data_IF_137187464189
#
_entry.id   IF_137187464189
#
_cell.length_a   1.000
_cell.length_b   1.000
_cell.length_c   1.000
_cell.angle_alpha   90.00
_cell.angle_beta   90.00
_cell.angle_gamma   90.00
#
_symmetry.space_group_name_H-M   'P 1'
#
loop_
_entity.id
_entity.type
_entity.pdbx_description
1 polymer ?
#
# COMPACT_ATOMS: atom_id res chain seq x y z
N UNK A 1 22.90 -14.53 -9.07
CA UNK A 1 22.42 -13.12 -9.30
C UNK A 1 21.16 -13.09 -8.31
N UNK A 2 20.12 -13.76 -8.73
CA UNK A 2 18.50 -13.81 -7.91
C UNK A 2 18.36 -13.83 -6.35
N UNK A 3 19.31 -14.80 -6.02
CA UNK A 3 19.18 -14.66 -4.79
C UNK A 3 19.11 -13.64 -3.69
N UNK A 4 20.06 -12.58 -4.00
CA UNK A 4 20.49 -11.89 -2.81
C UNK A 4 19.45 -11.02 -3.45
N UNK A 5 19.06 -10.25 -4.22
CA UNK A 5 17.69 -9.39 -5.09
C UNK A 5 16.61 -9.23 -3.90
N UNK A 6 15.76 -11.00 -4.03
CA UNK A 6 15.18 -11.44 -3.07
C UNK A 6 15.28 -11.37 -2.01
N UNK A 7 16.44 -11.38 -1.63
CA UNK A 7 16.34 -11.30 0.45
C UNK A 7 16.44 -9.64 0.39
N UNK A 8 17.23 -9.04 -0.03
CA UNK A 8 16.80 -7.14 -0.20
C UNK A 8 15.94 -6.76 -0.36
N UNK A 9 15.33 -6.94 -1.18
CA UNK A 9 13.61 -6.74 -1.42
C UNK A 9 13.19 -6.91 -0.28
N UNK A 10 12.75 -7.97 0.35
CA UNK A 10 12.23 -8.74 1.59
C UNK A 10 12.31 -8.05 2.66
N UNK A 11 14.00 -7.95 2.68
CA UNK A 11 14.47 -6.81 4.18
C UNK A 11 13.92 -5.37 3.56
N UNK A 12 14.35 -4.75 2.40
CA UNK A 12 13.32 -3.32 1.98
C UNK A 12 11.80 -3.59 2.55
N UNK A 13 11.11 -4.52 1.79
CA UNK A 13 9.46 -4.53 2.23
C UNK A 13 9.60 -4.99 3.62
N UNK A 14 9.79 -5.51 4.34
CA UNK A 14 9.63 -5.66 5.67
C UNK A 14 9.76 -4.55 6.60
N UNK A 15 10.63 -3.66 6.05
CA UNK A 15 11.03 -2.09 6.82
C UNK A 15 9.88 -1.27 6.33
N UNK A 16 9.54 -0.96 5.34
CA UNK A 16 8.55 -0.11 4.22
C UNK A 16 7.23 -1.37 4.93
N UNK A 17 6.66 -1.90 5.29
CA UNK A 17 5.39 -2.41 5.52
C UNK A 17 4.99 -2.69 6.52
N UNK A 18 6.09 -2.90 7.73
CA UNK A 18 6.56 -2.38 8.85
C UNK A 18 6.45 -1.07 9.62
N UNK A 19 6.93 -0.24 8.48
CA UNK A 19 6.63 0.98 9.20
C UNK A 19 5.17 1.51 9.22
N UNK A 20 4.82 1.16 7.67
CA UNK A 20 3.23 1.07 7.55
C UNK A 20 2.16 0.84 8.74
N UNK A 21 2.81 -0.22 9.04
CA UNK A 21 2.04 -0.66 10.50
C UNK A 21 1.74 0.19 11.70
N UNK A 22 3.09 0.35 11.93
CA UNK A 22 3.65 1.33 12.91
C UNK A 22 2.86 2.38 12.78
N UNK A 23 2.62 2.90 11.85
CA UNK A 23 1.73 4.56 11.53
C UNK A 23 0.64 4.64 11.85
N UNK A 24 -0.15 3.39 10.92
CA UNK A 24 -1.37 2.74 11.45
C UNK A 24 -1.78 2.26 12.77
N UNK A 25 -1.38 1.27 13.31
CA UNK A 25 -1.37 0.62 14.59
C UNK A 25 -0.95 1.57 15.73
N UNK A 26 -0.13 2.51 15.81
CA UNK A 26 0.71 2.76 16.57
C UNK A 26 0.40 4.22 16.93
N UNK A 27 1.17 4.88 16.02
CA UNK A 27 1.61 6.34 15.71
C UNK A 27 0.35 6.83 15.62
N UNK A 28 -0.52 6.69 14.72
CA UNK A 28 -1.81 7.70 14.76
C UNK A 28 -2.61 7.57 15.69
N UNK A 29 -3.14 6.69 16.07
CA UNK A 29 -3.83 6.55 17.42
C UNK A 29 -3.18 6.77 18.59
N UNK A 30 -1.66 7.05 19.03
CA UNK A 30 -0.71 7.63 20.16
C UNK A 30 -0.89 9.08 20.00
N UNK A 31 -1.12 9.59 18.76
CA UNK A 31 -0.68 11.16 18.57
C UNK A 31 -1.95 11.64 18.69
N UNK A 32 -3.89 10.70 18.88
CA UNK A 32 -4.47 11.34 19.33
C UNK A 32 -4.82 11.14 20.54
N UNK A 33 -4.35 10.65 21.11
CA UNK A 33 -4.35 10.20 22.91
C UNK A 33 -3.81 11.59 23.51
N UNK A 34 -3.02 11.62 22.90
CA UNK A 34 -2.39 13.38 23.75
C UNK A 34 -3.91 14.32 24.11
N UNK A 35 -4.67 13.91 23.03
CA UNK A 35 -6.13 15.09 23.47
C UNK A 35 -5.25 16.34 23.07
N UNK A 36 -5.86 17.56 24.28
CA UNK A 36 -5.46 18.89 24.25
C UNK A 36 -4.10 19.26 24.67
N UNK A 37 -3.00 18.06 24.56
CA UNK A 37 -1.85 18.52 25.15
C UNK A 37 -0.66 18.82 23.57
N UNK A 38 -1.10 19.63 22.85
CA UNK A 38 -0.50 20.16 21.77
C UNK A 38 0.76 19.97 21.62
N UNK A 39 1.66 20.49 22.54
CA UNK A 39 2.92 20.82 22.56
C UNK A 39 3.95 19.45 22.58
N UNK A 40 3.27 18.28 23.58
CA UNK A 40 3.72 17.03 23.52
C UNK A 40 3.82 16.01 21.95
N UNK A 41 2.76 16.27 21.46
CA UNK A 41 2.10 15.51 20.22
C UNK A 41 3.10 16.59 19.16
N UNK A 42 3.23 17.49 19.17
CA UNK A 42 4.17 18.35 18.23
C UNK A 42 5.82 18.25 18.18
N UNK A 43 5.96 17.61 19.95
CA UNK A 43 7.49 17.14 19.72
C UNK A 43 7.77 15.66 19.57
N UNK A 44 6.78 15.01 19.41
CA UNK A 44 6.41 13.67 18.90
C UNK A 44 6.38 13.57 17.21
N UNK A 45 5.85 14.50 16.68
CA UNK A 45 5.46 14.60 15.30
C UNK A 45 7.18 15.01 14.64
N UNK A 46 8.06 16.49 15.27
CA UNK A 46 8.92 16.41 14.88
C UNK A 46 10.10 15.58 15.31
N UNK A 47 10.13 14.78 16.20
CA UNK A 47 11.35 13.81 16.99
C UNK A 47 10.79 12.76 15.97
N UNK A 48 10.09 11.92 16.15
CA UNK A 48 9.47 10.85 15.81
C UNK A 48 9.28 10.43 14.62
N UNK A 49 8.09 10.83 13.98
CA UNK A 49 7.34 10.97 12.92
C UNK A 49 8.11 10.99 11.79
N UNK A 50 9.22 12.35 12.13
CA UNK A 50 9.77 12.99 10.61
C UNK A 50 11.10 11.67 10.00
N UNK A 51 11.63 10.82 11.30
CA UNK A 51 12.69 9.81 11.35
C UNK A 51 12.01 8.67 10.68
N UNK A 52 10.98 8.57 11.18
CA UNK A 52 9.95 7.25 10.77
C UNK A 52 9.87 7.23 9.08
N UNK A 53 9.23 8.37 8.67
CA UNK A 53 8.55 8.92 7.49
C UNK A 53 9.59 9.16 6.79
N UNK A 54 11.41 9.13 7.17
CA UNK A 54 12.31 9.17 6.19
C UNK A 54 12.49 7.28 6.16
N UNK A 55 12.45 6.76 6.68
CA UNK A 55 13.05 4.98 6.68
C UNK A 55 11.37 4.66 5.59
N UNK A 56 10.40 5.01 5.92
CA UNK A 56 8.99 4.54 5.18
C UNK A 56 9.37 4.79 3.53
N UNK A 57 10.03 6.16 3.17
CA UNK A 57 10.22 6.91 1.57
C UNK A 57 11.31 6.18 1.36
N UNK A 58 12.37 5.35 1.72
CA UNK A 58 13.25 5.06 0.76
C UNK A 58 13.55 3.71 0.90
N UNK A 59 12.54 2.89 2.17
CA UNK A 59 12.53 1.32 1.92
C UNK A 59 11.24 1.31 0.94
N UNK A 60 10.22 2.21 0.97
CA UNK A 60 9.08 2.04 -0.54
C UNK A 60 10.21 1.86 -1.78
N UNK A 61 11.25 2.63 -1.92
CA UNK A 61 11.68 2.81 -3.64
C UNK A 61 12.81 1.62 -3.39
N UNK A 62 13.30 1.70 -2.52
CA UNK A 62 13.98 -0.15 -2.30
C UNK A 62 13.58 -0.83 -2.68
N UNK A 63 12.82 -1.43 -2.22
CA UNK A 63 11.18 -2.60 -2.20
C UNK A 63 10.95 -2.27 -3.77
N UNK A 64 10.81 -1.36 -4.02
CA UNK A 64 10.59 -1.03 -6.06
C UNK A 64 11.68 -1.64 -7.06
N UNK A 65 13.05 -0.66 -6.64
CA UNK A 65 14.24 -1.15 -6.79
C UNK A 65 14.29 -2.20 -6.90
N UNK A 66 14.37 -2.99 -6.12
CA UNK A 66 15.10 -4.22 -6.02
C UNK A 66 14.12 -5.17 -6.20
N UNK A 67 12.68 -5.38 -6.47
CA UNK A 67 11.28 -5.83 -7.29
C UNK A 67 11.54 -5.55 -8.66
N UNK A 68 11.94 -4.41 -9.08
CA UNK A 68 12.09 -3.97 -10.45
C UNK A 68 13.20 -5.08 -11.52
N UNK A 69 14.41 -5.20 -10.55
CA UNK A 69 15.61 -5.89 -10.82
C UNK A 69 15.67 -7.22 -10.93
N UNK A 70 14.96 -7.92 -9.96
CA UNK A 70 14.68 -9.51 -10.07
C UNK A 70 13.89 -9.41 -11.46
N UNK A 71 12.81 -8.63 -11.83
CA UNK A 71 12.31 -8.82 -13.64
C UNK A 71 13.14 -8.42 -14.07
N UNK A 72 13.81 -7.64 -13.98
CA UNK A 72 15.08 -7.64 -15.32
C UNK A 72 15.89 -8.00 -15.36
N UNK A 73 16.66 -8.74 -14.50
CA UNK A 73 18.00 -9.74 -14.17
C UNK A 73 17.19 -10.98 -14.88
N UNK A 74 16.39 -11.66 -14.43
CA UNK A 74 15.65 -12.87 -14.85
C UNK A 74 15.82 -12.80 -16.99
N UNK A 75 16.22 -13.86 -17.51
CA UNK A 75 15.97 -13.56 -18.91
C UNK A 75 14.97 -14.10 -19.63
N UNK A 76 14.43 -14.97 -18.87
CA UNK A 76 12.87 -15.37 -19.60
C UNK A 76 11.64 -14.86 -18.83
N UNK A 77 11.57 -13.61 -17.71
CA UNK A 77 10.83 -13.60 -16.76
C UNK A 77 9.38 -13.36 -17.65
N UNK A 78 9.63 -12.39 -18.32
CA UNK A 78 8.94 -11.58 -19.92
C UNK A 78 8.38 -12.74 -20.87
N UNK A 79 8.98 -13.89 -21.27
CA UNK A 79 8.88 -14.76 -22.14
C UNK A 79 7.09 -15.29 -21.79
N UNK A 80 6.37 -14.76 -22.90
CA UNK A 80 5.62 -15.71 -22.69
C UNK A 80 4.05 -15.25 -21.54
N UNK A 81 4.59 -13.97 -21.03
CA UNK A 81 4.60 -13.79 -19.75
C UNK A 81 2.24 -13.70 -19.94
N UNK A 82 1.77 -14.27 -19.19
CA UNK A 82 0.09 -14.40 -18.97
C UNK A 82 -0.55 -14.93 -20.48
N UNK A 83 0.82 -15.59 -21.34
CA UNK A 83 0.09 -15.63 -22.77
C UNK A 83 0.67 -17.42 -23.42
N UNK A 84 0.82 -18.21 -21.80
CA UNK A 84 1.07 -20.05 -21.54
C UNK A 84 -0.33 -20.31 -22.81
N UNK A 85 0.09 -21.71 -23.74
CA UNK A 85 -0.96 -22.27 -24.24
C UNK A 85 -1.79 -23.14 -23.15
N UNK A 86 -2.82 -23.39 -23.21
CA UNK A 86 -3.93 -24.00 -22.65
C UNK A 86 -4.50 -23.42 -21.36
N UNK A 87 -4.49 -24.17 -20.37
CA UNK A 87 -4.90 -24.07 -19.14
C UNK A 87 -3.30 -24.21 -18.68
N UNK A 88 -2.42 -23.30 -18.04
CA UNK A 88 -0.97 -23.37 -17.46
C UNK A 88 -1.00 -22.62 -16.01
N UNK A 89 -0.64 -23.15 -15.14
CA UNK A 89 -0.39 -22.46 -13.67
C UNK A 89 0.74 -21.42 -13.95
N UNK A 90 1.71 -21.48 -14.70
CA UNK A 90 2.36 -19.91 -14.78
C UNK A 90 1.24 -18.61 -15.64
N UNK A 91 0.05 -19.11 -15.87
CA UNK A 91 -0.68 -17.95 -16.70
C UNK A 91 -1.53 -17.37 -14.98
N UNK A 92 -1.90 -18.35 -14.03
CA UNK A 92 -2.29 -17.86 -12.60
C UNK A 92 -1.23 -17.40 -12.03
N UNK A 93 0.04 -17.66 -11.96
CA UNK A 93 0.67 -17.45 -11.25
C UNK A 93 1.19 -15.26 -11.79
N UNK A 94 1.62 -15.52 -12.96
CA UNK A 94 1.40 -14.70 -13.57
C UNK A 94 0.47 -13.67 -13.74
N UNK A 95 -0.75 -13.47 -13.63
CA UNK A 95 -1.66 -12.84 -13.26
C UNK A 95 -1.71 -12.33 -11.97
N UNK A 96 -1.56 -13.18 -11.08
CA UNK A 96 -1.39 -12.62 -9.22
C UNK A 96 -0.28 -11.79 -8.93
N UNK A 97 0.90 -12.29 -9.62
CA UNK A 97 2.04 -11.45 -8.97
C UNK A 97 2.27 -10.14 -9.93
N UNK A 98 1.32 -10.04 -11.17
CA UNK A 98 0.55 -8.76 -11.42
C UNK A 98 0.42 -7.63 -10.72
N UNK A 99 -0.82 -8.36 -10.41
CA UNK A 99 -2.00 -7.70 -9.11
C UNK A 99 -1.15 -7.28 -8.64
N UNK A 100 -0.03 -8.21 -7.21
CA UNK A 100 0.74 -7.93 -6.16
C UNK A 100 1.87 -6.70 -6.57
N UNK A 101 2.13 -7.09 -7.87
CA UNK A 101 3.16 -5.60 -8.37
C UNK A 101 2.58 -4.38 -8.60
N UNK A 102 1.33 -4.20 -8.82
CA UNK A 102 0.65 -2.91 -9.12
C UNK A 102 0.23 -2.47 -7.78
N UNK A 103 0.00 -2.99 -6.75
CA UNK A 103 -0.59 -2.87 -5.80
C UNK A 103 0.44 -2.20 -4.86
N UNK A 104 1.78 -2.95 -5.12
CA UNK A 104 3.28 -2.38 -4.80
C UNK A 104 3.61 -1.19 -4.91
N UNK A 105 3.14 -0.59 -6.55
CA UNK A 105 4.00 0.51 -7.15
C UNK A 105 2.40 1.23 -6.98
N UNK A 106 1.34 1.21 -7.10
CA UNK A 106 0.33 2.24 -6.51
C UNK A 106 0.89 2.79 -5.11
N UNK A 107 1.17 1.83 -4.08
CA UNK A 107 1.37 1.74 -2.79
C UNK A 107 2.33 2.82 -2.35
N UNK A 108 3.72 2.50 -3.23
CA UNK A 108 5.06 3.75 -3.44
C UNK A 108 4.55 4.89 -3.84
N UNK A 109 3.82 4.99 -4.92
CA UNK A 109 3.07 6.09 -5.62
C UNK A 109 2.45 6.73 -4.38
N UNK A 110 1.46 6.21 -3.48
CA UNK A 110 1.18 7.28 -2.27
C UNK A 110 2.05 7.83 -1.09
N UNK A 111 3.34 7.21 -1.42
CA UNK A 111 3.63 7.58 -0.38
C UNK A 111 4.88 9.05 -0.48
N UNK A 112 4.67 8.30 -2.30
CA UNK A 112 6.20 9.68 -2.64
C UNK A 112 5.19 10.81 -2.79
N UNK A 113 3.47 10.83 -3.51
CA UNK A 113 3.24 11.64 -4.29
C UNK A 113 1.95 12.59 -3.45
N UNK A 114 1.62 11.48 -2.46
CA UNK A 114 0.31 12.05 -1.46
C UNK A 114 0.54 12.47 -0.15
N UNK A 115 1.37 11.37 0.54
CA UNK A 115 1.73 11.48 1.86
C UNK A 115 2.96 11.96 1.90
N UNK A 116 3.83 11.87 1.66
CA UNK A 116 4.99 13.08 1.60
C UNK A 116 5.04 14.60 1.40
N UNK A 117 4.06 14.88 0.59
CA UNK A 117 3.87 16.16 0.00
C UNK A 117 3.37 17.04 1.19
N UNK A 118 2.25 16.19 1.86
CA UNK A 118 1.18 16.81 2.70
C UNK A 118 2.19 16.44 4.47
N UNK A 119 2.66 15.51 4.54
CA UNK A 119 3.25 15.52 5.60
C UNK A 119 4.38 16.42 5.73
N UNK A 120 5.12 17.13 4.89
CA UNK A 120 6.06 17.94 4.80
C UNK A 120 5.19 19.36 5.58
N UNK A 121 3.84 19.54 5.41
CA UNK A 121 3.25 20.32 5.44
C UNK A 121 3.09 20.85 7.34
N UNK A 122 2.56 19.30 7.57
CA UNK A 122 2.53 18.68 8.90
C UNK A 122 3.44 19.00 9.97
N UNK A 123 4.73 18.42 8.94
CA UNK A 123 5.85 18.52 9.83
C UNK A 123 6.13 20.15 10.31
N UNK A 124 6.67 20.95 9.13
CA UNK A 124 6.70 22.13 9.20
C UNK A 124 5.68 23.23 10.29
N UNK A 125 4.49 22.70 10.34
CA UNK A 125 3.45 23.58 10.78
C UNK A 125 4.09 22.97 12.91
N UNK A 126 4.31 21.64 12.63
CA UNK A 126 4.39 21.15 14.30
C UNK A 126 5.79 22.11 14.90
N UNK A 127 6.81 22.06 13.78
CA UNK A 127 8.14 22.86 14.08
C UNK A 127 7.71 24.30 14.21
N UNK A 128 7.25 25.49 13.60
CA UNK A 128 6.50 26.21 13.89
C UNK A 128 5.59 26.87 14.62
N UNK A 129 5.14 26.14 15.31
CA UNK A 129 3.81 26.32 16.33
C UNK A 129 4.99 25.97 17.70
N UNK A 130 5.70 24.98 17.42
CA UNK A 130 6.47 24.94 18.96
C UNK A 130 7.68 26.19 18.98
N UNK A 131 7.98 26.85 18.07
CA UNK A 131 9.06 27.80 17.76
C UNK A 131 7.90 29.37 18.29
N UNK A 132 6.84 28.83 18.28
CA UNK A 132 5.83 29.86 19.36
C UNK A 132 5.42 30.98 17.85
N UNK A 133 5.17 30.46 16.80
CA UNK A 133 4.52 30.52 15.73
C UNK A 133 2.86 30.64 14.95
N UNK A 134 2.35 30.95 14.58
CA UNK A 134 0.93 30.46 14.28
C UNK A 134 0.71 29.52 13.71
N UNK A 135 -0.50 28.35 13.98
CA UNK A 135 -0.51 27.03 13.31
C UNK A 135 -1.02 27.74 12.03
N UNK A 136 -0.35 27.09 10.75
CA UNK A 136 -0.87 26.66 9.70
C UNK A 136 -2.06 26.03 9.16
N UNK A 137 -3.41 26.87 8.87
CA UNK A 137 -4.90 26.43 8.38
C UNK A 137 -4.94 25.20 7.62
N UNK A 138 -3.83 25.38 7.00
CA UNK A 138 -3.86 24.03 6.02
C UNK A 138 -3.77 22.54 6.52
N UNK A 139 -2.70 22.51 7.88
CA UNK A 139 -2.36 21.38 8.38
C UNK A 139 -3.24 20.37 8.37
N UNK A 140 -3.95 20.84 8.98
CA UNK A 140 -5.42 20.06 9.55
C UNK A 140 -5.80 18.85 8.31
N UNK A 141 -6.14 19.82 6.94
CA UNK A 141 -6.45 19.03 5.76
C UNK A 141 -5.68 18.36 4.79
N UNK A 142 -3.97 18.94 5.25
CA UNK A 142 -2.58 17.90 4.91
C UNK A 142 -3.07 16.86 5.88
N UNK A 143 -3.06 17.15 7.07
CA UNK A 143 -2.80 15.52 7.82
C UNK A 143 -4.04 14.18 7.52
N UNK A 144 -5.05 15.25 7.28
CA UNK A 144 -6.33 14.04 6.58
C UNK A 144 -6.28 13.35 5.34
N UNK A 145 -5.80 14.57 4.67
CA UNK A 145 -4.90 13.46 2.82
C UNK A 145 -3.82 12.45 3.01
N UNK A 146 -2.83 12.77 3.74
CA UNK A 146 -2.05 11.60 4.15
C UNK A 146 -2.51 9.98 5.00
N UNK A 147 -3.21 10.54 6.25
CA UNK A 147 -3.99 9.68 6.99
C UNK A 147 -4.62 8.66 5.95
N UNK A 148 -5.43 9.29 4.80
CA UNK A 148 -6.66 8.59 4.09
C UNK A 148 -6.12 7.44 3.26
N UNK A 149 -4.66 8.18 2.65
CA UNK A 149 -3.96 7.56 1.44
C UNK A 149 -2.98 6.04 2.34
N UNK A 150 -2.51 6.72 3.46
CA UNK A 150 -2.37 5.76 4.48
C UNK A 150 -2.77 4.30 4.70
N UNK A 151 -3.98 4.70 5.28
CA UNK A 151 -4.81 4.00 5.45
C UNK A 151 -5.53 2.48 4.85
N UNK A 152 -5.42 3.65 2.73
CA UNK A 152 -5.74 2.94 2.00
C UNK A 152 -4.12 1.82 1.38
N UNK A 153 -3.06 2.48 1.95
CA UNK A 153 -2.03 1.00 1.34
C UNK A 153 -2.05 0.21 2.90
N UNK A 154 -2.30 0.40 3.53
CA UNK A 154 -2.82 -0.23 4.74
C UNK A 154 -3.84 -1.40 4.41
N UNK A 155 -5.32 -0.62 3.69
CA UNK A 155 -5.67 -1.48 3.29
C UNK A 155 -5.38 -2.72 1.83
N UNK A 156 -4.29 -2.02 1.02
CA UNK A 156 -3.75 -2.69 -0.33
C UNK A 156 -2.78 -4.04 0.32
N UNK A 157 -2.22 -3.61 1.70
CA UNK A 157 -0.53 -3.81 1.57
C UNK A 157 -0.81 -5.98 2.28
N UNK A 158 -1.84 -6.30 2.53
CA UNK A 158 -2.37 -7.56 2.95
C UNK A 158 -2.61 -8.87 1.67
N UNK A 159 -3.43 -8.41 0.50
CA UNK A 159 -3.47 -8.35 -0.49
C UNK A 159 -2.50 -8.72 -1.37
N UNK A 160 -2.03 -7.25 -1.43
CA UNK A 160 -0.29 -7.22 -2.05
C UNK A 160 0.96 -8.36 -1.60
N UNK A 161 0.83 -8.47 -0.07
CA UNK A 161 1.82 -9.40 0.83
C UNK A 161 1.35 -10.82 0.21
N UNK A 162 -0.23 -11.25 0.33
CA UNK A 162 -0.22 -12.82 -0.15
C UNK A 162 0.13 -12.76 -1.45
N UNK A 163 -0.37 -12.11 -2.47
CA UNK A 163 0.63 -12.71 -3.58
C UNK A 163 1.55 -12.25 -3.62
N UNK A 164 2.49 -11.69 -3.59
CA UNK A 164 3.82 -11.85 -3.61
C UNK A 164 4.43 -12.74 -3.37
N UNK A 165 3.72 -13.41 -1.60
CA UNK A 165 3.98 -14.71 -1.53
C UNK A 165 3.36 -15.59 -2.06
N UNK A 166 2.37 -15.44 -2.60
CA UNK A 166 1.25 -16.54 -2.84
C UNK A 166 1.87 -17.09 -4.61
N UNK A 167 2.14 -16.10 -5.13
CA UNK A 167 3.00 -16.48 -6.59
C UNK A 167 3.74 -17.55 -6.85
N UNK A 168 4.32 -17.42 -5.43
CA UNK A 168 5.78 -18.34 -5.83
C UNK A 168 5.70 -19.73 -5.03
N UNK A 169 4.69 -19.74 -4.10
CA UNK A 169 4.42 -21.05 -3.24
C UNK A 169 3.34 -21.61 -3.18
N UNK A 170 2.02 -20.66 -4.10
CA UNK A 170 0.74 -21.48 -3.67
C UNK A 170 -0.14 -21.58 -4.73
N UNK A 171 0.29 -20.42 -5.79
CA UNK A 171 -0.57 -20.33 -7.15
C UNK A 171 -0.58 -21.61 -8.14
N UNK A 172 1.34 -21.61 -7.96
CA UNK A 172 1.40 -22.73 -9.45
C UNK A 172 0.94 -24.06 -8.51
N UNK A 173 0.69 -24.13 -7.55
CA UNK A 173 0.43 -25.81 -7.15
C UNK A 173 -1.61 -26.24 -6.65
N UNK A 174 -1.99 -25.30 -7.45
CA UNK A 174 -3.10 -25.24 -7.06
C UNK A 174 -4.59 -24.25 -7.97
N UNK A 175 -3.59 -23.58 -8.60
CA UNK A 175 -4.67 -22.93 -9.62
C UNK A 175 -3.89 -22.62 -11.09
N UNK A 176 -4.50 -23.44 -12.65
CA UNK A 176 -4.30 -22.67 -13.65
C UNK A 176 -5.43 -22.06 -14.05
N UNK A 177 -4.92 -21.17 -15.63
CA UNK A 177 -5.16 -20.23 -16.19
C UNK A 177 -5.22 -20.44 -17.41
N UNK A 178 -6.12 -20.43 -18.47
CA UNK A 178 -5.90 -19.87 -19.78
C UNK A 178 -5.36 -18.20 -19.86
N UNK A 179 -5.02 -17.67 -20.24
CA UNK A 179 -4.49 -16.29 -21.15
C UNK A 179 -5.62 -15.56 -21.44
N UNK A 180 -7.20 -15.73 -21.52
CA UNK A 180 -8.07 -15.34 -20.97
C UNK A 180 -8.62 -15.03 -20.27
N UNK A 181 -8.83 -15.98 -19.08
CA UNK A 181 -9.18 -16.01 -17.79
C UNK A 181 -8.10 -15.21 -16.83
N UNK A 182 -6.71 -15.29 -17.18
CA UNK A 182 -5.38 -14.20 -16.15
C UNK A 182 -6.15 -12.49 -16.49
N UNK A 183 -6.12 -12.54 -18.10
CA UNK A 183 -6.05 -11.53 -18.34
C UNK A 183 -7.20 -10.52 -18.13
N UNK A 184 -8.93 -11.92 -17.53
CA UNK A 184 -10.17 -11.03 -17.15
C UNK A 184 -9.97 -10.97 -15.77
N UNK A 185 -9.37 -12.13 -14.73
CA UNK A 185 -8.74 -11.83 -13.21
C UNK A 185 -8.30 -10.66 -13.48
N UNK A 186 -7.14 -9.81 -13.93
CA UNK A 186 -6.27 -9.28 -13.68
C UNK A 186 -7.12 -7.66 -14.11
N UNK A 187 -7.68 -7.86 -14.97
CA UNK A 187 -8.58 -6.49 -15.27
C UNK A 187 -9.70 -6.17 -14.31
N UNK A 188 -10.00 -7.29 -13.71
CA UNK A 188 -11.60 -7.09 -12.36
C UNK A 188 -10.66 -6.37 -11.45
N UNK A 189 -9.72 -7.31 -11.21
CA UNK A 189 -8.74 -6.99 -9.84
C UNK A 189 -8.43 -5.37 -9.96
N UNK A 190 -7.99 -4.98 -10.96
CA UNK A 190 -6.89 -3.60 -11.39
C UNK A 190 -8.25 -2.31 -11.04
N UNK A 191 -9.22 -2.85 -11.37
CA UNK A 191 -10.70 -1.94 -11.64
C UNK A 191 -11.08 -1.73 -9.81
N UNK A 192 -11.21 -2.89 -9.43
CA UNK A 192 -11.62 -2.75 -8.10
C UNK A 192 -10.50 -1.71 -7.10
N UNK A 193 -8.98 -1.92 -7.39
CA UNK A 193 -7.49 -1.01 -6.69
C UNK A 193 -8.30 0.12 -6.91
N UNK A 194 -8.46 0.15 -8.72
CA UNK A 194 -8.52 1.44 -9.01
C UNK A 194 -9.80 2.57 -8.12
N UNK A 195 -10.80 1.72 -7.99
CA UNK A 195 -12.22 2.35 -7.54
C UNK A 195 -11.74 2.29 -6.07
N UNK A 196 -10.97 1.59 -5.02
CA UNK A 196 -10.49 2.42 -3.76
C UNK A 196 -9.58 2.75 -3.44
N UNK A 197 -8.49 3.11 -4.58
CA UNK A 197 -7.89 4.29 -4.80
C UNK A 197 -8.45 5.82 -4.66
N UNK A 198 -9.22 6.02 -5.69
CA UNK A 198 -10.05 6.98 -6.46
C UNK A 198 -10.96 7.42 -4.84
N UNK A 199 -11.31 6.29 -4.39
CA UNK A 199 -12.27 6.53 -2.96
C UNK A 199 -11.31 7.28 -2.05
N UNK A 200 -9.87 6.88 -1.53
CA UNK A 200 -9.05 7.12 -0.47
C UNK A 200 -8.87 8.92 -1.06
N UNK A 201 -8.54 8.85 -2.01
CA UNK A 201 -7.77 9.93 -2.62
C UNK A 201 -9.27 11.53 -2.62
N UNK A 202 -10.80 10.93 -2.45
CA UNK A 202 -11.57 11.54 -2.14
C UNK A 202 -12.13 12.33 -3.01
N UNK A 203 -12.12 11.71 -4.53
CA UNK A 203 -12.98 11.33 -5.74
C UNK A 203 -14.32 11.33 -5.56
N UNK A 204 -14.77 10.14 -4.99
CA UNK A 204 -15.85 10.45 -4.34
C UNK A 204 -16.01 10.84 -2.97
N UNK A 205 -16.71 11.87 -3.10
CA UNK A 205 -17.39 12.60 -1.94
C UNK A 205 -16.69 13.49 -1.32
N UNK A 206 -15.34 13.50 -1.76
CA UNK A 206 -14.00 14.15 -1.21
C UNK A 206 -13.73 13.47 0.50
N UNK A 207 -12.66 14.31 0.91
CA UNK A 207 -11.60 13.80 2.36
C UNK A 207 -12.61 14.17 3.66
N UNK A 208 -13.64 15.40 3.47
CA UNK A 208 -13.97 15.52 4.90
C UNK A 208 -14.63 13.95 5.70
N UNK A 209 -14.68 14.39 6.91
CA UNK A 209 -14.71 13.39 7.98
C UNK A 209 -16.63 13.42 8.12
N UNK A 210 -17.07 12.12 8.12
CA UNK A 210 -18.37 11.99 7.74
C UNK A 210 -19.25 11.66 6.52
N UNK A 211 -17.80 11.78 5.22
CA UNK A 211 -18.38 10.88 4.15
C UNK A 211 -18.50 9.32 4.34
N UNK A 212 -19.63 8.75 4.17
CA UNK A 212 -19.92 7.29 4.79
C UNK A 212 -18.86 6.63 3.40
N UNK A 213 -18.15 7.07 2.27
CA UNK A 213 -17.38 6.41 1.54
C UNK A 213 -16.41 5.71 1.93
N UNK A 214 -16.04 6.95 2.94
CA UNK A 214 -14.54 6.47 3.42
C UNK A 214 -14.64 5.86 5.15
N UNK A 215 -15.52 5.37 5.06
CA UNK A 215 -16.00 4.03 6.02
C UNK A 215 -14.76 3.35 6.35
N UNK A 216 -14.19 2.36 5.08
CA UNK A 216 -12.68 2.40 5.19
C UNK A 216 -11.83 2.22 5.75
N UNK A 217 -11.31 3.84 5.85
CA UNK A 217 -10.10 4.56 5.92
C UNK A 217 -10.14 5.44 7.70
N UNK A 218 -11.45 5.64 8.00
CA UNK A 218 -12.09 6.58 9.08
C UNK A 218 -11.17 5.53 10.81
N UNK A 219 -10.69 4.51 10.38
CA UNK A 219 -10.41 3.92 11.89
C UNK A 219 -9.05 2.85 11.13
N UNK A 220 -8.57 2.39 11.87
CA UNK A 220 -7.80 1.44 11.62
C UNK A 220 -8.04 0.30 12.05
N UNK A 221 -9.58 -0.39 12.45
CA UNK A 221 -9.71 -1.37 12.87
C UNK A 221 -10.91 -1.06 11.28
N UNK A 222 -11.26 -0.42 10.82
CA UNK A 222 -12.11 -0.57 9.64
C UNK A 222 -11.25 -0.84 8.87
N UNK A 223 -10.00 -0.61 8.45
CA UNK A 223 -9.09 -1.06 7.66
C UNK A 223 -8.49 -1.59 7.48
N UNK A 224 -8.30 -3.05 8.84
CA UNK A 224 -8.26 -3.99 8.98
C UNK A 224 -9.56 -4.80 7.79
N UNK A 225 -10.63 -4.64 8.36
CA UNK A 225 -11.44 -5.08 8.45
C UNK A 225 -11.82 -5.20 6.43
N UNK A 226 -11.47 -4.36 6.17
CA UNK A 226 -11.34 -3.70 4.71
C UNK A 226 -10.51 -4.22 3.95
N UNK A 227 -8.89 -4.65 4.85
CA UNK A 227 -8.25 -5.38 3.89
C UNK A 227 -8.53 -6.66 4.16
N UNK A 228 -8.97 -7.16 5.35
CA UNK A 228 -9.48 -9.00 4.93
C UNK A 228 -10.57 -8.95 4.10
N UNK A 229 -11.50 -8.07 3.97
CA UNK A 229 -12.33 -8.67 2.64
C UNK A 229 -11.98 -8.05 1.29
N UNK A 230 -11.24 -6.89 1.03
CA UNK A 230 -10.38 -6.66 -0.03
C UNK A 230 -9.93 -8.47 -0.30
N UNK A 231 -9.21 -9.33 0.41
CA UNK A 231 -8.61 -10.61 0.09
C UNK A 231 -9.41 -11.49 -0.25
N UNK A 232 -10.20 -11.33 0.56
CA UNK A 232 -11.27 -12.74 0.64
C UNK A 232 -11.72 -12.14 -0.82
N UNK A 233 -12.65 -11.30 -1.53
CA UNK A 233 -13.00 -10.73 -2.85
C UNK A 233 -11.58 -11.01 -3.56
N UNK A 234 -10.72 -10.88 -3.80
CA UNK A 234 -9.29 -11.62 -4.66
C UNK A 234 -9.10 -12.70 -4.90
N UNK A 235 -9.12 -13.22 -3.40
CA UNK A 235 -9.09 -14.69 -3.80
C UNK A 235 -10.74 -15.37 -4.08
N UNK A 236 -11.20 -14.77 -4.21
CA UNK A 236 -12.33 -15.39 -5.10
C UNK A 236 -12.78 -15.26 -6.52
N UNK A 237 -12.38 -14.18 -6.82
CA UNK A 237 -12.01 -13.71 -7.89
C UNK A 237 -10.65 -14.62 -8.86
N UNK A 238 -9.80 -15.53 -7.79
CA UNK A 238 -9.03 -16.36 -8.03
C UNK A 238 -9.21 -17.75 -8.36
N UNK A 239 -10.46 -17.96 -7.41
CA UNK A 239 -11.46 -19.59 -7.48
C UNK A 239 -12.11 -19.19 -8.95
N UNK A 240 -12.51 -18.23 -8.87
CA UNK A 240 -14.09 -17.77 -10.12
C UNK A 240 -13.04 -18.68 -11.19
N UNK A 241 -11.86 -17.49 -11.47
CA UNK A 241 -11.60 -17.46 -13.00
C UNK A 241 -10.31 -18.57 -13.34
N UNK A 242 -9.70 -19.06 -11.67
CA UNK A 242 -8.89 -19.90 -12.29
C UNK A 242 -8.45 -21.10 -11.58
N UNK A 243 -9.45 -21.52 -10.74
CA UNK A 243 -10.26 -22.56 -10.43
C UNK A 243 -10.36 -23.82 -10.60
#
# INVERSE_FOLDING_TARGET
GNFWFRYLHILAGITWIGLLYYFNFVQVPGLAAYGDEGKARNITVTQIATRALWWFRWAAIATLATGLLITAVAPDYMQDFMNHPGSDPLNAKNAVISVGMTLGILMAANVWMIIWKNQKVVIANAVNVLGGGEANPDAATCGRKALLASRQNMVFSVSMLFYMVGAAHFYPEVFSATSGNANTFMLVSLVIVALLELNAIGIFGGIKAGNKMLWPYESHKNAIISSVVLLAVFFGLSVVFMG
#
